data_IF_080781497186
#
_entry.id   IF_080781497186
#
_cell.length_a   1.000
_cell.length_b   1.000
_cell.length_c   1.000
_cell.angle_alpha   90.00
_cell.angle_beta   90.00
_cell.angle_gamma   90.00
#
_symmetry.space_group_name_H-M   'P 1'
#
loop_
_entity.id
_entity.type
_entity.pdbx_description
1 polymer ?
#
# COMPACT_ATOMS: atom_id res chain seq x y z
N UNK A 1 16.03 -0.39 -5.34
CA UNK A 1 17.42 -0.35 -5.45
C UNK A 1 18.21 1.04 -5.17
N UNK A 2 18.04 1.61 -6.55
CA UNK A 2 18.96 2.92 -7.19
C UNK A 2 18.05 4.14 -5.88
N UNK A 3 16.40 4.07 -6.42
CA UNK A 3 15.31 4.71 -5.80
C UNK A 3 15.77 4.82 -4.44
N UNK A 4 15.45 3.61 -3.56
CA UNK A 4 15.70 3.08 -2.29
C UNK A 4 16.78 3.65 -1.66
N UNK A 5 18.04 3.96 -2.15
CA UNK A 5 19.66 4.56 -2.03
C UNK A 5 19.10 6.00 -1.48
N UNK A 6 18.83 6.59 -2.75
CA UNK A 6 18.56 7.76 -2.83
C UNK A 6 17.22 8.39 -1.62
N UNK A 7 16.50 7.36 -1.24
CA UNK A 7 15.64 7.59 -0.19
C UNK A 7 16.02 7.37 1.42
N UNK A 8 16.87 6.77 1.13
CA UNK A 8 17.55 6.32 2.66
C UNK A 8 18.42 7.42 2.87
N UNK A 9 19.03 8.45 1.93
CA UNK A 9 19.86 9.59 2.35
C UNK A 9 19.16 10.92 1.99
N UNK A 10 17.10 10.80 1.74
CA UNK A 10 16.41 12.17 1.55
C UNK A 10 16.88 13.12 0.30
N UNK A 11 17.26 12.20 -0.62
CA UNK A 11 17.11 13.17 -1.74
C UNK A 11 16.20 12.83 -2.58
N UNK A 12 14.74 13.45 -2.27
CA UNK A 12 13.96 13.43 -2.54
C UNK A 12 13.62 13.22 -4.11
N UNK A 13 14.37 14.45 -4.56
CA UNK A 13 14.27 15.04 -5.89
C UNK A 13 15.11 13.88 -6.83
N UNK A 14 15.47 13.26 -6.34
CA UNK A 14 16.31 12.18 -7.12
C UNK A 14 15.67 10.96 -7.13
N UNK A 15 15.15 10.81 -6.42
CA UNK A 15 13.79 9.28 -6.04
C UNK A 15 13.03 9.69 -6.71
N UNK A 16 12.47 10.78 -7.21
CA UNK A 16 11.34 11.46 -8.24
C UNK A 16 11.76 10.95 -9.70
N UNK A 17 13.22 11.50 -10.21
CA UNK A 17 13.42 11.42 -11.37
C UNK A 17 13.70 9.91 -11.66
N UNK A 18 14.56 8.95 -10.82
CA UNK A 18 14.49 7.75 -11.04
C UNK A 18 13.16 6.73 -11.01
N UNK A 19 12.72 7.29 -10.24
CA UNK A 19 11.01 6.95 -10.30
C UNK A 19 10.10 7.53 -11.55
N UNK A 20 10.41 8.14 -12.50
CA UNK A 20 9.58 9.06 -13.31
C UNK A 20 10.24 8.01 -14.65
N UNK A 21 11.54 7.72 -14.86
CA UNK A 21 12.43 6.49 -15.37
C UNK A 21 11.67 5.16 -15.38
N UNK A 22 11.43 4.89 -14.30
CA UNK A 22 11.05 3.20 -13.94
C UNK A 22 9.64 3.50 -14.50
N UNK A 23 8.80 4.59 -13.82
CA UNK A 23 7.38 4.26 -14.37
C UNK A 23 7.12 4.32 -15.96
N UNK A 24 8.05 4.67 -17.04
CA UNK A 24 7.71 5.38 -18.11
C UNK A 24 8.43 3.62 -19.35
N UNK A 25 9.53 3.06 -18.54
CA UNK A 25 10.59 2.04 -19.24
C UNK A 25 9.92 0.25 -18.52
N UNK A 26 9.32 0.29 -17.45
CA UNK A 26 8.89 -0.84 -16.97
C UNK A 26 7.89 -1.93 -17.86
N UNK A 27 8.35 -2.95 -17.72
CA UNK A 27 7.75 -3.59 -18.76
C UNK A 27 6.15 -4.31 -18.06
N UNK A 28 6.48 -4.52 -16.73
CA UNK A 28 5.34 -5.35 -15.85
C UNK A 28 5.17 -3.99 -14.92
N UNK A 29 3.73 -3.82 -14.27
CA UNK A 29 3.49 -3.31 -12.86
C UNK A 29 4.07 -3.80 -11.77
N UNK A 30 4.60 -5.42 -11.51
CA UNK A 30 5.53 -5.98 -10.86
C UNK A 30 7.01 -5.16 -10.70
N UNK A 31 7.21 -4.26 -11.83
CA UNK A 31 8.64 -4.06 -11.60
C UNK A 31 8.33 -2.67 -11.15
N UNK A 32 7.29 -2.26 -11.07
CA UNK A 32 6.81 -0.51 -10.95
C UNK A 32 6.26 -0.75 -9.55
N UNK A 33 6.12 -1.85 -8.77
CA UNK A 33 5.53 -1.84 -6.95
C UNK A 33 6.62 -1.19 -6.19
N UNK A 34 7.79 -1.88 -6.57
CA UNK A 34 8.91 -0.84 -5.82
C UNK A 34 9.36 0.18 -5.56
N UNK A 35 9.00 0.99 -6.86
CA UNK A 35 8.94 2.41 -7.29
C UNK A 35 7.51 3.02 -6.76
N UNK A 36 6.38 2.25 -6.50
CA UNK A 36 5.20 2.97 -5.82
C UNK A 36 6.00 2.81 -4.06
N UNK A 37 6.11 1.82 -3.79
CA UNK A 37 6.28 1.81 -2.56
C UNK A 37 7.02 2.84 -2.08
N UNK A 38 8.42 3.29 -2.69
CA UNK A 38 9.48 3.74 -2.27
C UNK A 38 9.00 5.54 -2.52
N UNK A 39 8.08 5.67 -3.95
CA UNK A 39 7.57 7.05 -3.22
C UNK A 39 6.49 7.30 -2.59
N UNK A 40 5.49 6.54 -2.15
CA UNK A 40 4.52 6.67 -1.47
C UNK A 40 5.36 6.91 -0.22
N UNK A 41 6.80 6.36 0.45
CA UNK A 41 7.35 6.24 1.74
C UNK A 41 7.93 8.19 1.79
N UNK A 42 8.83 8.30 0.70
CA UNK A 42 8.88 9.30 0.19
C UNK A 42 8.07 10.62 0.72
N UNK A 43 6.89 10.36 0.06
CA UNK A 43 5.44 11.27 0.28
C UNK A 43 4.94 11.60 1.59
N UNK A 44 5.25 10.25 2.52
CA UNK A 44 4.69 10.31 3.64
C UNK A 44 5.91 11.52 4.72
N UNK A 45 7.05 11.05 4.46
CA UNK A 45 8.27 11.65 4.77
C UNK A 45 8.33 13.41 4.73
N UNK A 46 7.61 13.65 3.33
CA UNK A 46 7.56 14.48 3.31
C UNK A 46 6.20 15.35 3.94
N UNK A 47 5.84 14.96 4.38
CA UNK A 47 4.25 15.23 4.94
C UNK A 47 3.37 15.65 4.38
N UNK A 48 3.13 14.76 2.84
CA UNK A 48 2.17 14.72 1.51
C UNK A 48 1.27 13.24 1.96
N UNK A 49 0.85 13.43 2.90
CA UNK A 49 -0.18 12.66 3.33
C UNK A 49 -0.91 12.36 1.72
N UNK A 50 -2.12 13.26 1.80
CA UNK A 50 -2.73 13.28 0.67
C UNK A 50 -2.13 12.96 -0.47
N UNK A 51 -1.18 13.04 -0.92
CA UNK A 51 -0.59 12.72 -2.21
C UNK A 51 -0.30 10.95 -1.88
N UNK A 52 0.67 10.73 -1.32
CA UNK A 52 0.53 9.47 -0.88
C UNK A 52 -0.51 8.67 -0.81
N UNK A 53 -1.84 8.65 -0.23
CA UNK A 53 -3.01 7.89 -0.60
C UNK A 53 -3.34 7.88 -2.05
N UNK A 54 -3.48 8.89 -2.64
CA UNK A 54 -3.80 9.41 -4.14
C UNK A 54 -2.58 8.27 -4.58
N UNK A 55 -1.45 8.33 -4.88
CA UNK A 55 -0.25 7.55 -5.25
C UNK A 55 -0.46 5.97 -4.85
N UNK A 56 -1.43 5.33 -3.56
CA UNK A 56 -1.55 4.08 -3.02
C UNK A 56 -2.83 3.61 -3.89
N UNK A 57 -3.85 4.22 -3.87
CA UNK A 57 -5.18 4.01 -4.90
C UNK A 57 -4.86 3.65 -5.80
N UNK A 58 -3.84 4.87 -6.67
CA UNK A 58 -3.85 4.41 -8.12
C UNK A 58 -2.95 2.77 -8.05
N UNK A 59 -1.60 2.81 -7.48
CA UNK A 59 -1.39 1.50 -6.90
C UNK A 59 -2.24 0.21 -7.03
N UNK A 60 -3.35 0.48 -6.28
CA UNK A 60 -4.23 -0.46 -5.90
C UNK A 60 -5.53 -1.14 -6.92
N UNK A 61 -5.58 0.10 -7.40
CA UNK A 61 -6.55 -0.20 -8.84
C UNK A 61 -5.66 -0.63 -10.28
N UNK A 62 -4.21 -0.76 -10.00
CA UNK A 62 -3.73 -2.11 -10.87
C UNK A 62 -3.73 -2.96 -10.61
N UNK A 63 -3.92 -3.13 -9.38
CA UNK A 63 -4.01 -4.75 -9.02
C UNK A 63 -5.73 -5.34 -8.57
N UNK A 64 -6.34 -4.69 -9.18
CA UNK A 64 -7.62 -4.46 -9.27
C UNK A 64 -8.06 -4.81 -7.95
N UNK A 65 -8.13 -3.74 -6.85
CA UNK A 65 -7.99 -3.38 -5.34
C UNK A 65 -8.81 -2.05 -5.87
N UNK A 66 -10.21 -1.93 -5.08
CA UNK A 66 -10.89 -0.43 -5.74
C UNK A 66 -11.03 -0.09 -4.58
N UNK A 67 -10.47 0.80 -3.99
CA UNK A 67 -11.40 1.32 -2.51
C UNK A 67 -12.67 2.15 -2.92
N UNK A 68 -13.82 2.13 -1.90
CA UNK A 68 -14.84 2.36 -2.00
C UNK A 68 -14.97 3.87 -2.14
N UNK A 69 -15.91 3.75 -3.07
CA UNK A 69 -15.97 5.56 -3.95
C UNK A 69 -17.88 5.44 -4.16
N UNK A 70 -18.68 6.71 -3.42
CA UNK A 70 -18.09 7.12 -2.42
C UNK A 70 -17.09 6.79 -0.58
N UNK A 71 -16.71 7.27 -0.25
CA UNK A 71 -16.08 6.90 0.78
C UNK A 71 -17.22 6.74 1.49
N UNK A 72 -17.07 5.53 2.99
CA UNK A 72 -18.45 5.02 3.75
C UNK A 72 -18.47 5.88 4.63
N UNK A 73 -19.50 6.11 5.47
CA UNK A 73 -19.75 6.97 6.53
C UNK A 73 -19.10 6.36 7.64
N UNK A 74 -19.00 7.17 8.57
CA UNK A 74 -18.07 7.09 9.82
C UNK A 74 -19.36 5.76 10.41
N UNK A 75 -20.43 5.43 10.47
CA UNK A 75 -21.39 4.77 11.29
C UNK A 75 -20.85 3.14 10.94
N UNK A 76 -20.73 3.40 9.27
CA UNK A 76 -20.12 1.90 8.40
C UNK A 76 -18.31 1.44 8.80
N UNK A 77 -17.91 2.86 9.30
CA UNK A 77 -16.30 2.13 8.97
C UNK A 77 -16.44 1.76 10.87
N UNK A 78 -16.92 2.19 11.32
CA UNK A 78 -17.08 1.91 13.03
C UNK A 78 -17.99 0.45 13.31
N UNK A 79 -18.69 0.37 12.81
CA UNK A 79 -19.26 -1.02 12.09
C UNK A 79 -18.31 -2.27 12.06
N UNK A 80 -17.80 -1.98 11.13
CA UNK A 80 -16.47 -2.89 10.47
C UNK A 80 -15.21 -3.00 11.34
N UNK A 81 -15.05 -2.20 12.12
CA UNK A 81 -14.45 -1.91 12.76
C UNK A 81 -14.37 -2.70 14.39
N UNK A 82 -15.90 -2.91 14.86
CA UNK A 82 -16.12 -3.47 16.02
C UNK A 82 -16.57 -4.87 15.32
N UNK A 83 -16.57 -5.46 14.40
CA UNK A 83 -17.14 -6.71 13.30
C UNK A 83 -15.52 -7.14 13.67
N UNK A 84 -14.92 -6.33 13.10
CA UNK A 84 -13.68 -6.88 13.02
C UNK A 84 -13.11 -7.47 14.17
N UNK A 85 -13.02 -6.56 15.62
CA UNK A 85 -12.51 -6.40 16.58
C UNK A 85 -13.51 -8.02 17.58
N UNK A 86 -14.18 -7.89 17.28
CA UNK A 86 -14.89 -8.93 17.59
C UNK A 86 -14.53 -10.49 16.72
N UNK A 87 -14.55 -10.54 16.15
CA UNK A 87 -13.79 -11.24 15.10
C UNK A 87 -12.49 -11.60 15.41
N UNK A 88 -11.48 -10.91 15.74
CA UNK A 88 -10.50 -11.37 16.41
C UNK A 88 -9.96 -11.93 17.40
N UNK A 89 -10.94 -11.01 18.35
CA UNK A 89 -10.99 -11.56 20.13
C UNK A 89 -11.80 -12.98 19.99
N UNK A 90 -12.79 -13.55 19.13
CA UNK A 90 -13.17 -14.98 19.09
C UNK A 90 -11.95 -15.86 18.38
N UNK A 91 -10.96 -15.37 18.14
CA UNK A 91 -10.12 -16.20 17.26
C UNK A 91 -9.21 -16.76 17.92
N UNK A 92 -8.71 -17.96 18.08
CA UNK A 92 -7.48 -18.15 19.02
C UNK A 92 -6.47 -18.13 18.57
N UNK A 93 -4.66 -18.17 18.87
CA UNK A 93 -3.80 -18.06 18.13
C UNK A 93 -3.63 -19.76 17.23
N UNK A 94 -4.31 -20.70 17.48
CA UNK A 94 -4.35 -21.87 17.21
C UNK A 94 -5.34 -22.04 16.02
N UNK A 95 -6.17 -20.98 15.40
CA UNK A 95 -7.04 -21.15 14.46
C UNK A 95 -6.17 -19.84 13.28
N UNK A 96 -5.42 -19.37 14.30
CA UNK A 96 -4.63 -18.46 13.10
C UNK A 96 -3.35 -19.09 12.38
N UNK A 97 -2.54 -20.30 13.01
CA UNK A 97 -1.98 -21.31 12.44
C UNK A 97 -2.91 -22.54 11.59
N UNK A 98 -4.23 -22.47 11.39
CA UNK A 98 -4.98 -23.15 10.04
C UNK A 98 -5.43 -22.22 9.60
N UNK A 99 -5.19 -21.05 9.05
CA UNK A 99 -5.76 -20.22 7.97
C UNK A 99 -4.92 -20.49 6.89
N UNK A 100 -5.17 -20.43 5.89
CA UNK A 100 -4.56 -20.54 4.25
C UNK A 100 -3.58 -19.69 4.24
N UNK A 101 -2.21 -19.62 4.04
CA UNK A 101 -1.44 -18.29 3.71
C UNK A 101 -2.02 -17.96 2.27
N UNK A 102 -1.56 -16.40 2.42
CA UNK A 102 -1.99 -15.93 1.11
C UNK A 102 -1.69 -15.87 0.05
N UNK A 103 -1.67 -16.87 -1.01
CA UNK A 103 -1.01 -17.39 -1.87
C UNK A 103 -0.94 -15.89 -3.08
N UNK A 104 -1.99 -15.41 -2.95
CA UNK A 104 -2.40 -14.32 -4.23
C UNK A 104 -1.26 -13.29 -3.96
N UNK A 105 -0.48 -13.14 -4.93
CA UNK A 105 0.33 -11.92 -5.14
C UNK A 105 -0.02 -10.49 -5.55
N UNK A 106 -1.45 -10.36 -6.02
CA UNK A 106 -1.86 -9.30 -6.42
C UNK A 106 -2.08 -8.59 -4.33
N UNK A 107 -3.01 -9.68 -4.02
CA UNK A 107 -3.44 -8.99 -2.34
C UNK A 107 -2.16 -9.28 -1.78
N UNK A 108 -0.90 -9.70 -1.88
CA UNK A 108 0.13 -9.25 -1.01
C UNK A 108 0.92 -8.23 -1.23
N UNK A 109 0.46 -8.02 -2.85
CA UNK A 109 1.15 -6.54 -2.90
C UNK A 109 -0.21 -4.92 -2.83
N UNK A 110 -1.05 -5.33 -2.66
CA UNK A 110 -1.78 -4.95 -2.03
C UNK A 110 -2.27 -4.31 -0.72
N UNK A 111 -1.76 -5.70 0.28
CA UNK A 111 -1.55 -4.97 1.56
C UNK A 111 -0.10 -4.33 1.93
N UNK A 112 1.00 -4.61 0.77
CA UNK A 112 1.90 -4.19 1.15
C UNK A 112 1.65 -2.88 1.10
N UNK A 113 1.02 -1.83 0.21
CA UNK A 113 0.77 -0.53 -0.05
C UNK A 113 0.15 -0.21 1.09
N UNK A 114 -1.17 -0.44 1.31
CA UNK A 114 -1.69 -0.46 2.60
C UNK A 114 -0.93 0.06 3.85
N UNK A 115 -0.23 -1.10 4.39
CA UNK A 115 0.79 -0.81 5.44
C UNK A 115 1.92 0.42 5.82
N UNK A 116 2.03 0.52 4.30
CA UNK A 116 2.80 2.01 4.11
C UNK A 116 2.13 3.33 4.38
N UNK A 117 0.88 3.31 4.83
CA UNK A 117 -0.29 4.08 4.88
C UNK A 117 -0.50 4.59 6.22
N UNK A 118 0.01 3.67 7.07
CA UNK A 118 -0.58 3.42 8.78
C UNK A 118 0.75 3.32 9.10
#
# INVERSE_FOLDING_TARGET
MYAEAEYCICHFEEVCRVAEIVMKFAKSFQDKQRVYATLIKALGVENKLEDAIQLSFNALSQLDVHCPSPLPDKSVVMKAWIDMKRTLENTSDAVFLNYKEMSDSNKIAAMKFLHLLI
#
